data_IF_031215305659
#
_entry.id   IF_031215305659
#
_cell.length_a   1.000
_cell.length_b   1.000
_cell.length_c   1.000
_cell.angle_alpha   90.00
_cell.angle_beta   90.00
_cell.angle_gamma   90.00
#
_symmetry.space_group_name_H-M   'P 1'
#
loop_
_entity.id
_entity.type
_entity.pdbx_description
1 polymer ?
#
# COMPACT_ATOMS: atom_id res chain seq x y z
N UNK A 1 21.68 -14.55 7.35
CA UNK A 1 23.44 -14.30 7.46
C UNK A 1 23.36 -12.50 8.31
N UNK A 2 24.31 -12.76 8.86
CA UNK A 2 24.12 -11.18 9.73
C UNK A 2 24.82 -10.31 8.97
N UNK A 3 24.17 -9.30 8.63
CA UNK A 3 24.47 -7.66 7.98
C UNK A 3 25.88 -7.16 9.02
N UNK A 4 26.73 -7.16 8.93
CA UNK A 4 28.17 -6.27 9.74
C UNK A 4 28.21 -5.03 8.77
N UNK A 5 27.90 -4.13 9.95
CA UNK A 5 28.15 -2.49 9.39
C UNK A 5 29.33 -1.88 10.10
N UNK A 6 30.05 -1.69 9.07
CA UNK A 6 31.64 -0.89 9.42
C UNK A 6 31.23 0.89 9.39
N UNK A 7 31.23 1.05 10.27
CA UNK A 7 31.67 2.53 11.00
C UNK A 7 32.85 2.90 10.20
N UNK A 8 33.35 3.79 8.81
CA UNK A 8 34.73 3.80 8.49
C UNK A 8 35.35 5.02 10.18
N UNK A 9 36.19 5.05 10.07
CA UNK A 9 37.45 6.23 11.45
C UNK A 9 37.12 7.37 10.35
N UNK A 10 36.26 8.14 10.71
CA UNK A 10 36.54 9.54 10.46
C UNK A 10 37.59 10.64 11.07
N UNK A 11 38.43 9.54 12.08
CA UNK A 11 39.77 10.61 12.51
C UNK A 11 38.94 11.51 14.04
N UNK A 12 37.70 11.51 13.97
CA UNK A 12 36.79 12.85 14.53
C UNK A 12 35.96 11.23 16.49
N UNK A 13 36.81 11.57 16.95
CA UNK A 13 36.19 11.40 18.76
C UNK A 13 35.10 11.33 18.93
N UNK A 14 34.30 10.23 18.50
CA UNK A 14 32.22 10.36 18.63
C UNK A 14 31.52 9.96 17.66
N UNK A 15 30.74 8.93 17.41
CA UNK A 15 29.70 8.59 16.85
C UNK A 15 28.98 9.75 16.84
N UNK A 16 29.15 9.86 14.91
CA UNK A 16 28.31 11.04 14.66
C UNK A 16 27.14 10.10 13.67
N UNK A 17 25.76 9.45 14.95
CA UNK A 17 24.82 9.42 14.26
C UNK A 17 23.82 10.01 12.82
N UNK A 18 24.29 11.22 13.01
CA UNK A 18 23.08 12.28 12.16
C UNK A 18 23.28 11.76 10.88
N UNK A 19 24.29 11.00 10.40
CA UNK A 19 24.22 10.09 9.22
C UNK A 19 23.38 8.51 8.84
N UNK A 20 23.12 8.12 9.84
CA UNK A 20 22.66 6.82 10.05
C UNK A 20 20.95 7.17 9.41
N UNK A 21 20.53 6.89 8.31
CA UNK A 21 19.66 6.89 7.74
C UNK A 21 18.84 5.38 7.90
N UNK A 22 17.82 5.27 8.98
CA UNK A 22 16.65 3.74 9.19
C UNK A 22 15.50 4.06 8.14
N UNK A 23 15.47 3.54 7.10
CA UNK A 23 14.02 3.12 6.76
C UNK A 23 13.25 2.16 7.22
N UNK A 24 12.81 2.25 7.81
CA UNK A 24 12.02 1.29 8.36
C UNK A 24 11.04 0.68 7.52
N UNK A 25 10.69 -1.02 7.16
CA UNK A 25 9.86 -1.54 6.65
C UNK A 25 8.52 -1.13 7.43
N UNK A 26 7.24 -1.40 6.58
CA UNK A 26 5.90 -0.32 6.31
C UNK A 26 5.31 -1.41 8.10
N UNK A 27 6.02 -2.23 8.16
CA UNK A 27 5.36 -3.11 9.53
C UNK A 27 6.66 -3.04 10.90
N UNK A 28 7.87 -2.33 10.88
CA UNK A 28 8.73 -2.25 12.00
C UNK A 28 7.62 -2.25 13.31
N UNK A 29 8.16 -2.92 14.09
CA UNK A 29 7.58 -2.65 15.55
C UNK A 29 8.11 -1.03 15.91
N UNK A 30 7.27 -0.07 16.91
CA UNK A 30 7.45 1.09 17.15
C UNK A 30 9.10 1.31 17.81
N UNK A 31 9.45 0.26 17.91
CA UNK A 31 11.39 0.04 18.53
C UNK A 31 11.99 -0.96 17.89
N UNK A 32 13.21 -0.52 17.73
CA UNK A 32 14.31 -1.29 17.06
C UNK A 32 15.53 -1.32 18.24
N UNK A 33 15.52 -2.34 18.52
CA UNK A 33 16.95 -2.23 19.20
C UNK A 33 18.31 -2.74 18.83
N UNK A 34 19.53 -2.10 18.50
CA UNK A 34 20.56 -2.32 18.10
C UNK A 34 21.72 -2.86 18.86
N UNK A 35 22.33 -4.12 19.25
CA UNK A 35 23.54 -4.30 19.87
C UNK A 35 24.31 -3.75 18.83
N UNK A 36 25.59 -3.07 19.66
CA UNK A 36 26.75 -2.67 19.13
C UNK A 36 27.76 -3.06 19.33
N UNK A 37 28.99 -3.50 19.14
CA UNK A 37 30.11 -4.04 19.68
C UNK A 37 31.30 -2.99 19.14
N UNK A 38 31.66 -2.32 20.30
CA UNK A 38 32.88 -1.03 19.52
C UNK A 38 34.28 -2.37 19.48
N UNK A 39 35.42 -1.99 18.47
CA UNK A 39 36.83 -2.39 18.53
C UNK A 39 37.70 -1.32 18.49
N UNK A 40 38.93 -1.07 18.92
CA UNK A 40 39.67 -0.50 18.41
C UNK A 40 40.21 -0.66 16.98
N UNK A 41 41.50 0.51 16.71
CA UNK A 41 42.20 0.36 15.25
C UNK A 41 43.19 -1.03 15.00
N UNK A 42 43.07 -1.91 16.31
CA UNK A 42 43.84 -3.04 16.46
C UNK A 42 43.05 -4.48 16.24
N UNK A 43 41.55 -3.83 16.46
CA UNK A 43 40.60 -4.89 16.30
C UNK A 43 40.23 -5.23 18.09
N UNK A 44 40.44 -5.19 19.41
CA UNK A 44 40.47 -5.23 20.19
C UNK A 44 39.02 -4.78 20.70
N UNK A 45 38.40 -5.82 21.22
CA UNK A 45 37.20 -5.53 21.78
C UNK A 45 36.83 -4.34 22.77
N UNK A 46 36.73 -2.86 22.72
CA UNK A 46 36.61 -2.19 23.84
C UNK A 46 35.26 -1.98 24.70
N UNK A 47 34.20 -2.72 24.13
CA UNK A 47 32.73 -3.63 24.71
C UNK A 47 31.68 -3.12 23.94
N UNK A 48 30.75 -3.30 24.35
CA UNK A 48 29.39 -3.30 23.68
C UNK A 48 28.12 -2.76 24.56
N UNK A 49 26.88 -2.24 23.72
CA UNK A 49 26.18 -1.36 23.96
C UNK A 49 24.62 -1.97 23.24
N UNK A 50 23.63 -1.33 23.63
CA UNK A 50 22.25 -1.35 23.12
C UNK A 50 21.93 0.26 22.68
N UNK A 51 21.43 0.37 21.54
CA UNK A 51 21.13 1.43 20.90
C UNK A 51 19.43 1.03 20.82
N UNK A 52 18.33 1.93 21.09
CA UNK A 52 17.21 2.12 21.18
C UNK A 52 16.87 3.05 20.02
N UNK A 53 16.40 2.54 18.83
CA UNK A 53 15.70 3.48 17.85
C UNK A 53 14.33 3.77 18.30
N UNK A 54 13.67 4.29 18.49
CA UNK A 54 12.28 4.65 18.35
C UNK A 54 11.30 5.12 17.55
N UNK A 55 11.02 4.06 16.35
CA UNK A 55 10.35 4.99 15.01
C UNK A 55 8.73 5.57 15.50
N UNK A 56 8.85 7.18 15.95
CA UNK A 56 8.01 7.68 15.45
C UNK A 56 6.98 7.28 14.73
N UNK A 57 5.39 6.57 14.51
CA UNK A 57 4.61 6.60 13.39
C UNK A 57 3.98 8.14 13.28
N UNK A 58 3.96 8.46 12.06
CA UNK A 58 3.33 9.54 11.68
C UNK A 58 1.96 9.89 12.10
N UNK A 59 2.10 10.77 12.76
CA UNK A 59 0.75 11.05 13.73
C UNK A 59 -0.34 11.90 12.72
N UNK A 60 0.28 12.76 11.48
CA UNK A 60 -0.66 13.78 10.19
C UNK A 60 0.03 13.70 9.62
N UNK A 61 -0.44 13.58 8.25
CA UNK A 61 -0.41 13.70 7.04
C UNK A 61 0.49 15.72 7.30
N UNK A 62 1.47 15.60 5.95
CA UNK A 62 2.39 16.98 5.85
C UNK A 62 1.74 18.06 4.79
N UNK A 63 0.35 17.59 4.17
CA UNK A 63 -0.12 18.03 3.00
C UNK A 63 -2.01 18.22 3.84
N UNK A 64 -2.48 17.04 3.76
CA UNK A 64 -3.71 16.89 4.77
C UNK A 64 -4.19 17.35 5.64
N UNK A 65 -4.44 18.43 5.66
CA UNK A 65 -5.12 18.67 7.48
C UNK A 65 -6.50 17.92 8.40
N UNK A 66 -6.97 17.05 7.27
CA UNK A 66 -8.09 15.78 7.84
C UNK A 66 -7.35 14.90 8.31
N UNK A 67 -6.50 14.91 7.56
CA UNK A 67 -5.42 13.73 7.94
C UNK A 67 -4.14 13.72 9.18
N UNK A 68 -4.69 13.57 10.47
CA UNK A 68 -4.12 13.50 12.00
C UNK A 68 -4.57 12.60 12.93
N UNK A 69 -3.93 13.56 13.52
CA UNK A 69 -3.75 12.13 15.00
C UNK A 69 -5.62 11.63 15.56
N UNK A 70 -6.40 12.77 15.40
CA UNK A 70 -7.98 13.04 15.73
C UNK A 70 -8.70 12.27 14.76
N UNK A 71 -7.94 11.52 13.73
CA UNK A 71 -9.39 11.18 12.51
C UNK A 71 -8.46 9.46 12.33
N UNK A 72 -7.44 9.75 11.11
CA UNK A 72 -7.02 8.77 10.39
C UNK A 72 -5.66 8.59 10.62
N UNK A 73 -4.41 9.12 11.35
CA UNK A 73 -3.13 8.81 11.96
C UNK A 73 -2.45 7.72 11.46
N UNK A 74 -3.03 6.27 11.45
CA UNK A 74 -2.86 4.82 10.50
C UNK A 74 -2.37 5.14 9.23
N UNK A 75 -3.03 6.09 8.64
CA UNK A 75 -2.62 6.52 6.65
C UNK A 75 -1.88 7.63 6.50
N UNK A 76 -1.53 8.29 7.53
CA UNK A 76 -0.83 9.26 7.38
C UNK A 76 0.35 9.46 6.44
N UNK A 77 1.10 8.57 6.74
CA UNK A 77 2.55 8.12 5.53
C UNK A 77 2.24 7.72 4.46
N UNK A 78 1.08 6.71 4.21
CA UNK A 78 0.35 6.36 2.78
C UNK A 78 -0.02 6.93 1.89
N UNK A 79 -0.78 8.05 2.44
CA UNK A 79 -1.40 9.50 2.27
C UNK A 79 -0.71 10.00 1.43
N UNK A 80 0.29 10.72 1.89
CA UNK A 80 1.80 11.76 1.67
C UNK A 80 2.36 10.97 0.93
N UNK A 81 2.42 9.76 1.09
CA UNK A 81 3.32 8.88 -0.36
C UNK A 81 2.77 9.00 -1.63
N UNK A 82 1.03 8.61 -1.35
CA UNK A 82 0.41 8.22 -2.63
C UNK A 82 0.25 9.96 -3.21
N UNK A 83 0.39 11.18 -2.58
CA UNK A 83 0.10 12.04 -3.13
C UNK A 83 1.47 12.87 -3.83
N UNK A 84 2.60 12.55 -3.09
CA UNK A 84 4.12 12.83 -3.44
C UNK A 84 4.69 12.12 -4.92
N UNK A 85 4.01 10.76 -5.17
CA UNK A 85 3.94 10.18 -6.17
C UNK A 85 2.93 10.35 -7.56
N UNK A 86 2.44 11.32 -7.32
CA UNK A 86 1.11 12.13 -7.99
C UNK A 86 -0.02 10.72 -8.21
N UNK A 87 0.30 9.46 -7.26
CA UNK A 87 -1.04 8.26 -7.12
C UNK A 87 -2.21 8.64 -7.36
N UNK A 88 -2.57 9.33 -5.86
CA UNK A 88 -3.68 9.67 -5.46
C UNK A 88 -3.70 11.16 -5.12
N UNK A 89 -4.62 12.04 -5.18
CA UNK A 89 -4.76 13.76 -4.99
C UNK A 89 -5.89 13.70 -3.96
N UNK A 90 -5.58 14.99 -3.29
CA UNK A 90 -6.60 15.32 -2.44
C UNK A 90 -8.06 15.69 -3.07
N UNK A 91 -9.28 15.80 -2.07
CA UNK A 91 -10.42 16.31 -2.76
C UNK A 91 -10.30 18.10 -3.08
N UNK A 92 -9.16 18.89 -1.94
CA UNK A 92 -8.94 19.98 -2.96
C UNK A 92 -7.16 19.96 -2.64
N UNK A 93 -6.82 21.42 -2.20
CA UNK A 93 -5.49 21.25 -1.79
C UNK A 93 -5.06 21.26 -0.32
N UNK A 94 -6.17 20.89 0.52
CA UNK A 94 -5.54 20.71 1.73
C UNK A 94 -6.82 19.82 2.62
N UNK A 95 -7.81 18.97 2.17
CA UNK A 95 -8.65 17.88 2.45
C UNK A 95 -8.00 16.75 1.51
N UNK A 96 -7.53 15.60 1.93
CA UNK A 96 -7.59 14.73 1.70
C UNK A 96 -9.39 13.55 1.30
N UNK A 97 -10.32 14.01 2.03
CA UNK A 97 -10.91 13.10 2.28
C UNK A 97 -11.19 11.93 2.41
N UNK A 98 -10.36 11.42 3.59
CA UNK A 98 -9.97 10.19 4.05
C UNK A 98 -11.32 8.65 3.84
N UNK A 99 -12.46 9.36 4.76
CA UNK A 99 -13.66 8.27 4.40
C UNK A 99 -14.68 8.45 3.08
N UNK A 100 -14.17 9.18 2.03
CA UNK A 100 -14.15 9.46 0.86
C UNK A 100 -14.36 7.89 0.29
N UNK A 101 -15.59 7.26 -0.30
CA UNK A 101 -15.47 6.15 -1.38
C UNK A 101 -14.39 6.22 -2.44
N UNK A 102 -13.86 5.29 -2.68
CA UNK A 102 -13.00 5.38 -3.70
C UNK A 102 -14.04 4.31 -4.51
N UNK A 103 -13.86 4.84 -5.74
CA UNK A 103 -13.88 4.17 -7.01
C UNK A 103 -13.45 2.91 -7.48
N UNK A 104 -14.16 2.44 -8.37
CA UNK A 104 -13.40 1.21 -9.17
C UNK A 104 -12.89 1.85 -9.86
N UNK A 105 -13.01 3.34 -11.18
CA UNK A 105 -12.57 3.71 -11.81
C UNK A 105 -11.28 4.16 -11.58
N UNK A 106 -11.45 5.32 -10.39
CA UNK A 106 -10.15 5.74 -9.66
C UNK A 106 -9.02 4.66 -9.07
N UNK A 107 -9.76 3.31 -8.64
CA UNK A 107 -8.51 2.64 -8.79
C UNK A 107 -7.66 2.43 -9.91
N UNK A 108 -8.76 1.66 -10.75
CA UNK A 108 -7.76 1.43 -11.95
C UNK A 108 -7.04 2.23 -12.70
N UNK A 109 -7.18 3.67 -12.89
CA UNK A 109 -6.70 5.28 -13.15
C UNK A 109 -5.34 5.00 -11.92
N UNK A 110 -5.38 5.77 -10.68
CA UNK A 110 -3.88 4.93 -10.13
C UNK A 110 -3.12 4.29 -10.16
N UNK A 111 -3.77 2.66 -10.50
CA UNK A 111 -2.67 1.39 -10.87
C UNK A 111 -2.32 1.42 -12.48
N UNK A 112 -3.12 2.38 -13.10
CA UNK A 112 -2.56 2.85 -14.44
C UNK A 112 -1.47 3.78 -14.44
N UNK A 113 -1.69 4.94 -13.78
CA UNK A 113 -0.43 5.80 -13.31
C UNK A 113 0.94 4.94 -12.81
N UNK A 114 0.49 4.27 -11.50
CA UNK A 114 1.81 3.63 -11.22
C UNK A 114 2.48 2.32 -12.17
N UNK A 115 1.48 1.75 -12.79
CA UNK A 115 2.42 1.72 -14.38
C UNK A 115 3.32 2.36 -15.35
N UNK A 116 3.13 3.73 -15.51
CA UNK A 116 3.57 4.81 -16.13
C UNK A 116 2.68 5.11 -17.14
N UNK A 117 1.62 5.02 -17.41
CA UNK A 117 0.46 5.20 -18.45
C UNK A 117 0.53 5.08 -19.58
N UNK A 118 0.95 3.77 -19.82
CA UNK A 118 1.50 2.60 -20.74
C UNK A 118 0.49 3.34 -22.11
N UNK A 119 0.88 3.75 -23.34
CA UNK A 119 -0.21 4.24 -24.41
C UNK A 119 -0.96 2.92 -24.91
N UNK A 120 -2.46 3.07 -24.90
CA UNK A 120 -3.23 2.14 -24.88
C UNK A 120 -3.58 2.37 -26.98
N UNK A 121 -3.18 1.10 -27.53
CA UNK A 121 -3.03 1.32 -28.94
C UNK A 121 -4.84 0.72 -29.76
N UNK A 122 -5.29 -0.51 -28.68
CA UNK A 122 -6.15 -1.11 -28.91
C UNK A 122 -7.49 -0.86 -27.98
N UNK A 123 -8.18 0.05 -28.31
CA UNK A 123 -9.66 0.80 -27.13
C UNK A 123 -10.69 -0.35 -27.47
N UNK A 124 -10.68 -1.49 -28.39
CA UNK A 124 -12.20 -2.45 -28.15
C UNK A 124 -12.03 -2.84 -26.56
N UNK A 125 -13.12 -2.36 -26.14
CA UNK A 125 -13.65 -3.52 -24.71
C UNK A 125 -15.11 -3.43 -24.92
N UNK A 126 -15.91 -4.62 -24.21
CA UNK A 126 -16.83 -4.80 -24.29
C UNK A 126 -18.22 -4.27 -23.39
N UNK A 127 -17.45 -3.14 -22.24
CA UNK A 127 -18.13 -2.34 -21.41
C UNK A 127 -19.28 -1.25 -21.97
N UNK A 128 -20.10 -1.06 -22.05
CA UNK A 128 -21.61 -0.14 -22.46
C UNK A 128 -21.12 0.90 -21.78
N UNK A 129 -21.03 0.67 -20.49
CA UNK A 129 -21.21 2.09 -19.61
C UNK A 129 -19.97 2.98 -19.19
N UNK A 130 -18.91 2.69 -20.35
CA UNK A 130 -17.56 3.56 -20.49
C UNK A 130 -17.83 4.31 -21.90
N UNK A 131 -16.75 5.36 -21.99
CA UNK A 131 -17.46 6.07 -22.99
C UNK A 131 -15.96 6.83 -22.94
N UNK A 132 -15.41 6.98 -24.37
CA UNK A 132 -13.90 7.30 -24.62
C UNK A 132 -14.12 9.04 -23.77
N UNK A 133 -14.78 9.83 -23.45
CA UNK A 133 -14.78 11.01 -22.95
C UNK A 133 -14.81 10.78 -21.10
N UNK A 134 -15.07 9.59 -20.71
CA UNK A 134 -14.83 9.03 -19.40
C UNK A 134 -13.18 9.42 -18.90
N UNK A 135 -13.11 10.49 -17.86
CA UNK A 135 -11.48 10.58 -17.27
C UNK A 135 -10.55 9.00 -16.61
N UNK A 136 -11.28 7.89 -16.61
CA UNK A 136 -10.65 6.61 -16.58
C UNK A 136 -10.84 5.84 -17.74
N UNK A 137 -11.04 6.30 -18.96
CA UNK A 137 -11.10 5.31 -20.05
C UNK A 137 -10.02 4.37 -20.69
N UNK A 138 -8.54 5.28 -20.90
CA UNK A 138 -7.68 4.46 -21.02
C UNK A 138 -7.18 3.60 -19.93
N UNK A 139 -7.37 3.85 -18.64
CA UNK A 139 -6.99 3.21 -17.69
C UNK A 139 -7.84 1.89 -17.49
N UNK A 140 -8.77 1.96 -17.66
CA UNK A 140 -9.95 0.57 -17.94
C UNK A 140 -9.66 0.05 -19.49
N UNK A 141 -9.19 0.19 -20.14
CA UNK A 141 -9.29 -0.39 -21.28
C UNK A 141 -7.53 -0.83 -20.95
N UNK A 142 -6.56 -0.45 -20.73
CA UNK A 142 -5.41 -1.11 -20.50
C UNK A 142 -5.65 -2.26 -19.39
N UNK A 143 -6.62 -1.80 -18.39
CA UNK A 143 -6.63 -3.05 -17.22
C UNK A 143 -7.83 -4.05 -17.77
N UNK A 144 -8.50 -3.70 -18.77
CA UNK A 144 -8.68 -5.34 -19.29
C UNK A 144 -8.04 -5.75 -20.33
N UNK A 145 -7.29 -5.08 -21.19
CA UNK A 145 -6.36 -5.96 -22.34
C UNK A 145 -5.42 -7.05 -21.63
N UNK A 146 -5.09 -6.07 -20.59
CA UNK A 146 -3.75 -6.74 -19.57
C UNK A 146 -4.25 -7.99 -18.49
N UNK A 147 -5.91 -7.69 -18.46
CA UNK A 147 -6.24 -8.87 -17.11
C UNK A 147 -5.98 -8.45 -16.43
N UNK A 148 -6.20 -7.07 -15.79
CA UNK A 148 -5.85 -6.78 -14.24
C UNK A 148 -7.18 -6.37 -13.84
N UNK A 149 -8.20 -6.25 -14.69
CA UNK A 149 -9.65 -5.80 -13.73
C UNK A 149 -10.62 -6.31 -15.39
N UNK A 150 -11.89 -6.92 -15.17
CA UNK A 150 -12.80 -7.24 -15.75
C UNK A 150 -14.28 -6.40 -15.08
N UNK A 151 -15.20 -6.49 -16.27
CA UNK A 151 -16.21 -5.56 -15.27
C UNK A 151 -17.29 -6.63 -14.36
N UNK A 152 -18.53 -5.84 -14.00
CA UNK A 152 -19.09 -6.35 -13.08
C UNK A 152 -19.74 -7.76 -13.58
N UNK A 153 -19.98 -7.15 -14.76
CA UNK A 153 -20.93 -8.09 -15.55
C UNK A 153 -19.86 -8.44 -17.31
N UNK A 154 -20.56 -8.55 -17.98
CA UNK A 154 -19.87 -9.08 -19.23
C UNK A 154 -19.51 -7.69 -20.39
N UNK A 155 -21.08 -6.69 -19.95
CA UNK A 155 -21.04 -5.65 -20.55
C UNK A 155 -20.83 -4.41 -20.01
N UNK A 156 -20.39 -4.57 -18.30
CA UNK A 156 -20.71 -3.30 -17.42
C UNK A 156 -19.13 -3.29 -16.78
N UNK A 157 -18.70 -2.26 -16.70
CA UNK A 157 -17.66 -1.68 -15.81
C UNK A 157 -18.01 -1.85 -14.69
N UNK A 158 -19.03 -0.48 -14.42
CA UNK A 158 -19.54 0.36 -13.31
C UNK A 158 -18.24 0.77 -12.58
N UNK A 159 -18.25 1.93 -13.27
CA UNK A 159 -16.49 2.62 -13.03
C UNK A 159 -16.80 3.74 -11.84
N UNK A 160 -18.16 4.14 -11.56
CA UNK A 160 -18.70 4.90 -10.82
C UNK A 160 -19.15 4.16 -9.70
N UNK A 161 -18.69 2.87 -9.39
CA UNK A 161 -19.22 2.26 -8.10
C UNK A 161 -18.56 2.35 -7.22
N UNK A 162 -18.63 2.38 -6.19
CA UNK A 162 -17.84 2.08 -4.53
C UNK A 162 -16.94 0.49 -4.77
N UNK A 163 -15.42 0.93 -4.92
CA UNK A 163 -14.37 -1.12 -5.17
C UNK A 163 -14.46 -1.17 -3.92
N UNK A 164 -15.36 -2.57 -3.75
CA UNK A 164 -15.20 -3.39 -1.98
C UNK A 164 -13.34 -3.84 -2.25
N UNK A 165 -13.56 -4.41 -0.98
CA UNK A 165 -12.65 -4.76 -0.49
C UNK A 165 -11.86 -5.96 -1.17
N UNK A 166 -12.65 -6.96 -1.32
CA UNK A 166 -12.70 -8.50 -2.28
C UNK A 166 -12.04 -7.82 -3.61
N UNK A 167 -12.82 -6.95 -4.35
CA UNK A 167 -12.40 -6.51 -5.29
C UNK A 167 -10.94 -5.81 -5.52
N UNK A 168 -10.59 -5.11 -4.79
CA UNK A 168 -9.65 -4.75 -4.46
C UNK A 168 -8.50 -5.69 -4.37
N UNK A 169 -8.92 -6.44 -3.34
CA UNK A 169 -7.62 -7.77 -3.41
C UNK A 169 -7.42 -8.21 -4.84
N UNK A 170 -8.70 -8.87 -5.40
CA UNK A 170 -8.52 -9.39 -6.75
C UNK A 170 -7.86 -8.72 -7.61
N UNK A 171 -7.68 -7.07 -8.37
CA UNK A 171 -7.60 -6.88 -9.13
C UNK A 171 -6.07 -6.35 -8.59
N UNK A 172 -5.57 -6.34 -7.78
CA UNK A 172 -4.22 -6.55 -7.67
C UNK A 172 -3.18 -7.82 -7.46
N UNK A 173 -4.29 -8.72 -7.17
CA UNK A 173 -3.90 -10.12 -7.32
C UNK A 173 -3.63 -10.65 -8.65
N UNK A 174 -4.50 -9.93 -9.48
CA UNK A 174 -4.19 -9.88 -11.02
C UNK A 174 -3.41 -9.43 -11.20
N UNK A 175 -2.83 -8.15 -11.00
CA UNK A 175 -1.76 -7.62 -11.48
C UNK A 175 -0.66 -7.94 -10.91
N UNK A 176 -0.42 -9.11 -9.83
CA UNK A 176 0.42 -9.46 -9.44
C UNK A 176 0.84 -10.29 -10.54
N UNK A 177 0.24 -10.86 -11.16
CA UNK A 177 0.37 -12.41 -12.09
C UNK A 177 -0.28 -13.85 -11.09
N UNK A 178 -1.46 -13.19 -10.33
CA UNK A 178 -2.02 -14.60 -9.11
C UNK A 178 -0.28 -15.61 -8.99
N UNK A 179 -0.17 -14.45 -7.63
CA UNK A 179 1.35 -15.76 -6.84
C UNK A 179 0.16 -16.86 -6.29
N UNK A 180 0.72 -17.40 -5.87
CA UNK A 180 0.41 -18.72 -4.82
C UNK A 180 -0.20 -18.24 -3.61
N UNK A 181 -1.51 -18.43 -3.47
CA UNK A 181 -2.03 -17.80 -1.96
C UNK A 181 -1.98 -18.73 -1.23
N UNK A 182 -1.60 -18.82 0.29
CA UNK A 182 -1.13 -19.94 1.13
C UNK A 182 -1.96 -19.56 2.52
N UNK A 183 -2.00 -17.84 2.97
CA UNK A 183 -2.80 -17.81 4.23
C UNK A 183 -4.04 -18.56 4.78
N UNK A 184 -4.64 -18.63 5.71
CA UNK A 184 -5.72 -18.78 5.99
C UNK A 184 -6.47 -17.63 6.51
N UNK A 185 -7.98 -17.80 5.81
CA UNK A 185 -9.23 -16.70 6.21
C UNK A 185 -9.80 -17.25 7.70
N UNK A 186 -9.23 -18.53 8.09
CA UNK A 186 -10.49 -19.08 8.92
C UNK A 186 -10.33 -18.52 10.49
N UNK A 187 -9.55 -17.55 10.88
CA UNK A 187 -9.15 -16.35 11.54
C UNK A 187 -10.20 -15.71 11.69
N UNK A 188 -10.51 -15.32 10.76
CA UNK A 188 -11.78 -13.93 10.33
C UNK A 188 -13.49 -14.51 10.30
N UNK A 189 -13.98 -14.14 11.15
CA UNK A 189 -15.52 -14.39 11.41
C UNK A 189 -16.23 -14.39 10.20
N UNK A 190 -16.13 -13.24 9.02
CA UNK A 190 -16.43 -13.45 7.92
C UNK A 190 -15.76 -13.80 6.86
N UNK A 191 -15.24 -14.58 7.17
CA UNK A 191 -14.51 -15.54 6.17
C UNK A 191 -15.25 -16.08 5.21
N UNK A 192 -16.65 -16.66 5.54
CA UNK A 192 -17.86 -17.52 4.60
C UNK A 192 -18.07 -16.44 3.70
N UNK A 193 -17.93 -15.27 3.67
CA UNK A 193 -18.55 -13.79 2.79
C UNK A 193 -18.05 -13.24 1.89
N UNK A 194 -16.46 -14.41 1.67
CA UNK A 194 -15.83 -13.73 0.66
C UNK A 194 -16.68 -14.76 -0.81
N UNK A 195 -16.64 -13.79 -1.56
CA UNK A 195 -17.36 -14.40 -2.93
C UNK A 195 -16.03 -15.87 -3.46
N UNK A 196 -17.00 -16.49 -4.18
CA UNK A 196 -15.82 -17.20 -4.94
C UNK A 196 -14.48 -17.07 -5.39
N UNK A 197 -15.04 -15.96 -6.51
CA UNK A 197 -13.73 -15.32 -6.97
C UNK A 197 -12.98 -15.10 -6.56
N UNK A 198 -13.28 -14.29 -5.18
CA UNK A 198 -11.99 -13.79 -4.60
C UNK A 198 -11.34 -14.35 -3.29
N UNK A 199 -11.31 -15.80 -3.45
CA UNK A 199 -11.00 -16.20 -2.30
C UNK A 199 -9.67 -16.13 -1.91
N UNK A 200 -8.84 -16.76 -3.29
CA UNK A 200 -7.12 -16.84 -3.50
C UNK A 200 -6.55 -15.71 -3.10
N UNK A 201 -7.29 -14.33 -4.06
CA UNK A 201 -6.75 -13.15 -4.06
C UNK A 201 -7.25 -12.52 -2.55
N UNK A 202 -7.83 -12.66 -1.83
CA UNK A 202 -7.76 -12.35 -0.43
C UNK A 202 -7.11 -13.42 0.36
N UNK A 203 -6.66 -14.51 0.42
CA UNK A 203 -6.15 -15.46 0.81
C UNK A 203 -4.37 -14.58 0.85
N UNK A 204 -4.02 -14.38 -0.68
CA UNK A 204 -2.63 -13.68 -0.79
C UNK A 204 -2.67 -12.05 -0.19
N UNK A 205 -3.51 -12.04 -0.64
CA UNK A 205 -3.88 -10.17 -0.10
C UNK A 205 -3.11 -9.94 1.49
N UNK A 206 -3.87 -11.05 2.36
CA UNK A 206 -3.80 -10.96 3.83
C UNK A 206 -2.25 -11.30 4.07
N UNK A 207 -1.90 -12.83 3.47
CA UNK A 207 -0.70 -13.65 3.60
C UNK A 207 0.56 -12.29 3.18
N UNK A 208 0.36 -11.94 2.38
CA UNK A 208 1.24 -10.13 2.07
C UNK A 208 1.28 -9.57 2.97
N UNK A 209 0.03 -9.37 3.52
CA UNK A 209 0.00 -7.99 5.10
C UNK A 209 -0.46 -6.89 4.73
N UNK A 210 -0.82 -6.83 3.15
CA UNK A 210 -1.65 -5.91 2.33
C UNK A 210 -2.63 -5.58 2.69
N UNK A 211 -3.64 -6.24 2.75
CA UNK A 211 -5.05 -6.22 3.56
C UNK A 211 -5.05 -6.59 5.23
N UNK A 212 -5.04 -5.93 5.70
CA UNK A 212 -5.70 -6.28 6.93
C UNK A 212 -7.21 -6.27 7.74
N UNK A 213 -7.21 -7.18 8.86
CA UNK A 213 -9.22 -7.60 8.83
C UNK A 213 -9.43 -5.73 10.12
N UNK A 214 -10.01 -5.65 10.07
CA UNK A 214 -10.67 -4.54 11.41
C UNK A 214 -10.73 -5.76 12.36
N UNK A 215 -9.93 -5.83 13.07
CA UNK A 215 -10.41 -6.53 14.08
C UNK A 215 -10.42 -8.22 13.53
N UNK A 216 -11.53 -8.60 13.99
CA UNK A 216 -11.94 -10.23 13.54
C UNK A 216 -12.72 -10.67 12.19
N UNK A 217 -12.63 -9.24 11.38
CA UNK A 217 -13.42 -9.08 10.17
C UNK A 217 -12.44 -8.65 8.79
N UNK A 218 -12.71 -9.07 7.95
CA UNK A 218 -12.24 -8.99 6.69
C UNK A 218 -13.30 -7.63 5.87
N UNK A 219 -14.55 -7.77 6.26
CA UNK A 219 -15.56 -6.81 5.61
C UNK A 219 -15.23 -6.90 4.22
N UNK A 220 -15.47 -8.43 3.09
CA UNK A 220 -14.89 -8.27 2.05
C UNK A 220 -15.86 -7.52 0.98
N UNK A 221 -17.43 -7.41 0.86
CA UNK A 221 -18.63 -6.92 0.08
C UNK A 221 -17.79 -5.35 0.67
N UNK A 222 -17.58 -5.36 1.69
CA UNK A 222 -17.66 -3.21 2.27
C UNK A 222 -16.87 -2.34 1.51
N UNK A 223 -17.40 -1.59 0.42
CA UNK A 223 -16.76 -0.30 -0.19
C UNK A 223 -15.79 -0.09 0.92
N UNK A 224 -14.14 0.15 -0.05
CA UNK A 224 -13.32 0.78 0.63
C UNK A 224 -13.26 2.13 0.29
N UNK A 225 -12.58 2.42 1.56
CA UNK A 225 -12.33 4.32 1.67
C UNK A 225 -11.38 4.70 1.59
N UNK A 226 -10.91 5.74 0.54
CA UNK A 226 -9.66 6.30 -0.12
C UNK A 226 -8.19 6.12 1.22
N UNK A 227 -8.54 6.34 2.67
CA UNK A 227 -7.59 6.07 2.87
C UNK A 227 -7.31 4.42 3.11
N UNK A 228 -8.00 3.79 3.53
CA UNK A 228 -7.86 2.13 2.94
C UNK A 228 -6.71 2.01 1.84
N UNK A 229 -7.57 2.48 0.78
CA UNK A 229 -6.96 2.22 -0.44
C UNK A 229 -5.54 2.98 -0.32
N UNK A 230 -5.33 3.94 0.16
CA UNK A 230 -3.73 4.60 0.19
C UNK A 230 -2.62 3.86 0.97
N UNK A 231 -3.42 3.22 1.82
CA UNK A 231 -2.56 2.40 2.98
C UNK A 231 -2.05 1.07 2.25
N UNK A 232 -3.17 0.36 1.73
CA UNK A 232 -2.84 -1.05 0.78
C UNK A 232 -2.14 -1.32 -0.30
N UNK A 233 -2.15 0.24 -1.08
CA UNK A 233 -1.63 0.38 -2.00
C UNK A 233 0.21 1.02 -1.66
N UNK A 234 -0.14 1.76 -0.82
CA UNK A 234 1.30 2.19 -0.25
C UNK A 234 2.01 0.52 0.07
N UNK A 235 1.57 -0.40 0.83
CA UNK A 235 1.95 -1.37 1.22
C UNK A 235 2.23 -2.02 0.35
N UNK A 236 1.51 -2.38 -0.98
CA UNK A 236 1.74 -2.83 -2.40
C UNK A 236 3.31 -2.18 -2.95
N UNK A 237 3.14 -1.14 -3.29
CA UNK A 237 4.41 -0.74 -3.84
C UNK A 237 5.58 -0.52 -3.49
N UNK A 238 5.50 -0.68 -2.14
CA UNK A 238 6.67 -0.28 -1.45
C UNK A 238 7.25 -1.53 -0.70
N UNK A 239 6.63 -3.26 -1.02
CA UNK A 239 7.35 -4.08 -0.94
C UNK A 239 8.20 -4.77 -2.06
#
# INVERSE_FOLDING_TARGET
AQDRFYLADTGKSGLLLDALYFLPAADCASQLKLTYTAYDAGGTQLGTGELTIRVATKQSSSVFSDVNAGTCAWAADAVDFMNEYGLIQGADKATFNWRGSMTRGDLILILYRSAGSPAVSDTSIPFTDVSETDYAYDAIVWAWKNGVAGGVSETEFCMKQPVTREQLASILYRLSGKPAASASLRSYTDAADVSAYAVDAMRWAVGCGYLKGNGAKLNPQTGANRAEVAVLLHRYLTK
#
